data_IF_164992612131
#
_entry.id   IF_164992612131
#
_cell.length_a   1.000
_cell.length_b   1.000
_cell.length_c   1.000
_cell.angle_alpha   90.00
_cell.angle_beta   90.00
_cell.angle_gamma   90.00
#
_symmetry.space_group_name_H-M   'P 1'
#
loop_
_entity.id
_entity.type
_entity.pdbx_description
1 polymer ?
#
# COMPACT_ATOMS: atom_id res chain seq x y z
N UNK A 1 -8.89 -7.10 -6.00
CA UNK A 1 -7.21 -6.94 -4.82
C UNK A 1 -7.32 -4.85 -4.43
N UNK A 2 -7.18 -4.35 -5.40
CA UNK A 2 -7.31 -3.22 -4.96
C UNK A 2 -8.61 -2.30 -3.85
N UNK A 3 -9.66 -3.08 -4.13
CA UNK A 3 -11.27 -2.49 -3.99
C UNK A 3 -11.17 -3.46 -2.28
N UNK A 4 -10.18 -4.48 -1.98
CA UNK A 4 -10.55 -5.06 -0.90
C UNK A 4 -9.43 -5.39 0.31
N UNK A 5 -8.38 -4.43 0.09
CA UNK A 5 -6.87 -4.44 0.34
C UNK A 5 -7.05 -3.91 1.73
N UNK A 6 -7.26 -2.66 2.08
CA UNK A 6 -8.20 -1.86 3.14
C UNK A 6 -9.03 -2.64 3.89
N UNK A 7 -9.50 -3.20 3.63
CA UNK A 7 -11.07 -3.60 4.58
C UNK A 7 -10.67 -3.61 6.14
N UNK A 8 -9.76 -4.40 6.41
CA UNK A 8 -9.58 -4.06 7.26
C UNK A 8 -9.43 -3.40 8.45
N UNK A 9 -9.25 -1.95 7.46
CA UNK A 9 -9.06 -0.71 8.77
C UNK A 9 -10.45 -0.50 8.90
N UNK A 10 -11.86 -1.05 8.47
CA UNK A 10 -12.99 -0.72 9.09
C UNK A 10 -13.07 -1.22 10.50
N UNK A 11 -12.43 -2.22 10.59
CA UNK A 11 -12.29 -2.55 12.11
C UNK A 11 -11.16 -2.46 13.13
N UNK A 12 -10.03 -1.91 12.86
CA UNK A 12 -9.09 -1.28 13.10
C UNK A 12 -8.33 0.00 12.95
N UNK A 13 -9.34 0.73 12.76
CA UNK A 13 -8.98 2.05 12.25
C UNK A 13 -7.82 1.91 11.00
N UNK A 14 -7.82 3.24 10.64
CA UNK A 14 -6.41 3.70 9.65
C UNK A 14 -5.06 4.27 10.36
N UNK A 15 -4.08 3.63 10.06
CA UNK A 15 -2.71 3.93 10.87
C UNK A 15 -1.77 4.55 9.26
N UNK A 16 -1.35 5.91 9.59
CA UNK A 16 -0.16 5.84 8.23
C UNK A 16 0.92 5.22 7.91
N UNK A 17 1.05 5.01 6.46
CA UNK A 17 1.94 3.97 5.70
C UNK A 17 3.75 3.76 6.49
N UNK A 18 3.78 4.94 6.93
CA UNK A 18 5.07 4.94 7.80
C UNK A 18 5.18 4.90 8.91
N UNK A 19 4.08 4.88 9.65
CA UNK A 19 3.88 4.45 10.89
C UNK A 19 3.34 3.34 11.28
N UNK A 20 3.00 2.44 10.12
CA UNK A 20 2.09 1.22 10.23
C UNK A 20 3.52 0.19 10.74
N UNK A 21 3.19 -0.65 11.90
CA UNK A 21 4.03 -2.01 12.19
C UNK A 21 3.39 -3.14 11.84
N UNK A 22 4.49 -4.24 11.97
CA UNK A 22 3.88 -6.02 11.23
C UNK A 22 2.62 -6.41 12.26
N UNK A 23 2.69 -5.89 13.52
CA UNK A 23 1.56 -5.93 14.63
C UNK A 23 0.11 -5.79 14.60
N UNK A 24 0.52 -4.13 13.73
CA UNK A 24 -1.01 -3.69 13.03
C UNK A 24 -1.41 -4.96 12.24
N UNK A 25 -0.48 -5.06 10.44
CA UNK A 25 -0.65 -5.86 9.94
C UNK A 25 -1.45 -6.77 10.29
N UNK A 26 -0.96 -7.56 12.10
CA UNK A 26 -1.46 -9.08 11.64
C UNK A 26 -2.57 -9.01 12.69
N UNK A 27 -3.03 -8.09 13.33
CA UNK A 27 -4.48 -7.54 13.83
C UNK A 27 -4.94 -7.50 12.76
N UNK A 28 -5.14 -6.74 11.62
CA UNK A 28 -5.86 -6.55 10.24
C UNK A 28 -5.90 -7.96 9.62
N UNK A 29 -5.29 -8.56 9.43
CA UNK A 29 -4.85 -9.75 9.08
C UNK A 29 -5.54 -10.85 9.62
N UNK A 30 -6.26 -10.97 11.47
CA UNK A 30 -6.99 -11.84 11.77
C UNK A 30 -7.93 -11.63 11.79
N UNK A 31 -8.21 -9.66 12.22
CA UNK A 31 -10.00 -9.14 11.90
C UNK A 31 -10.93 -9.91 10.57
N UNK A 32 -9.86 -9.60 10.08
CA UNK A 32 -10.47 -10.07 8.57
C UNK A 32 -10.58 -11.73 8.40
N UNK A 33 -9.59 -12.09 8.59
CA UNK A 33 -10.19 -13.89 8.57
C UNK A 33 -11.23 -14.17 9.53
N UNK A 34 -11.73 -13.47 10.71
CA UNK A 34 -12.46 -13.75 11.44
C UNK A 34 -14.28 -13.56 11.04
N UNK A 35 -13.95 -12.14 10.21
CA UNK A 35 -14.92 -11.80 9.30
C UNK A 35 -15.44 -12.55 8.16
N UNK A 36 -14.39 -13.02 7.12
CA UNK A 36 -14.61 -14.14 6.60
C UNK A 36 -15.05 -15.06 6.56
N UNK A 37 -14.30 -15.74 8.19
CA UNK A 37 -15.38 -17.28 8.48
C UNK A 37 -16.29 -16.17 9.06
N UNK A 38 -16.87 -16.04 8.95
CA UNK A 38 -18.81 -15.10 9.38
C UNK A 38 -19.55 -15.73 7.79
N UNK A 39 -19.18 -15.27 7.09
CA UNK A 39 -19.59 -15.17 5.72
C UNK A 39 -20.58 -16.54 4.92
N UNK A 40 -21.40 -16.74 4.31
CA UNK A 40 -21.96 -17.72 4.30
C UNK A 40 -20.70 -18.31 2.74
N UNK A 41 -21.05 -19.45 2.14
CA UNK A 41 -20.86 -19.94 0.70
C UNK A 41 -21.49 -19.73 -0.09
N UNK A 42 -20.90 -19.00 -1.34
CA UNK A 42 -19.59 -19.83 -1.85
C UNK A 42 -18.77 -18.26 -1.19
N UNK A 43 -19.23 -16.86 -0.88
CA UNK A 43 -18.18 -15.82 -0.46
C UNK A 43 -17.47 -16.10 0.46
N UNK A 44 -16.66 -17.09 1.11
CA UNK A 44 -16.55 -17.21 2.56
C UNK A 44 -15.17 -17.83 1.62
N UNK A 45 -15.65 -18.90 0.84
CA UNK A 45 -14.01 -19.73 0.19
C UNK A 45 -13.50 -18.56 -0.76
N UNK A 46 -14.25 -17.96 -1.30
CA UNK A 46 -13.75 -17.12 -2.46
C UNK A 46 -12.89 -15.58 -2.27
N UNK A 47 -13.43 -15.08 -1.02
CA UNK A 47 -12.86 -14.50 -0.01
C UNK A 47 -11.27 -14.75 0.70
N UNK A 48 -11.61 -15.85 1.01
CA UNK A 48 -10.69 -16.32 1.53
C UNK A 48 -9.18 -16.94 0.92
N UNK A 49 -9.13 -16.85 -0.66
CA UNK A 49 -8.49 -17.51 -1.61
C UNK A 49 -7.69 -16.27 -1.91
N UNK A 50 -8.82 -15.31 -1.94
CA UNK A 50 -8.44 -13.95 -2.75
C UNK A 50 -7.35 -13.57 -1.92
N UNK A 51 -7.81 -13.07 -0.27
CA UNK A 51 -6.75 -12.67 0.63
C UNK A 51 -5.47 -13.50 0.80
N UNK A 52 -5.78 -14.97 0.53
CA UNK A 52 -4.27 -16.05 0.45
C UNK A 52 -3.64 -15.57 -0.63
N UNK A 53 -4.07 -14.71 -1.70
CA UNK A 53 -3.54 -14.56 -3.21
C UNK A 53 -2.39 -13.07 -2.73
N UNK A 54 -3.52 -12.69 -2.55
CA UNK A 54 -2.81 -10.81 -1.84
C UNK A 54 -1.48 -10.80 -1.06
N UNK A 55 -1.72 -11.63 0.15
CA UNK A 55 -0.44 -12.37 1.26
C UNK A 55 0.63 -12.64 0.81
N UNK A 56 0.20 -13.86 -0.36
CA UNK A 56 1.56 -14.27 -0.61
C UNK A 56 2.43 -13.61 -1.62
N UNK A 57 1.82 -12.61 -2.50
CA UNK A 57 2.49 -11.70 -3.26
C UNK A 57 2.90 -12.42 -4.81
N UNK A 58 3.02 -13.78 -5.33
CA UNK A 58 3.49 -14.55 -6.25
C UNK A 58 3.02 -14.33 -7.26
N UNK A 59 1.64 -14.05 -7.47
CA UNK A 59 1.09 -13.37 -8.56
C UNK A 59 1.17 -12.34 -9.37
N UNK A 60 1.26 -12.20 -10.36
CA UNK A 60 1.19 -10.76 -11.19
C UNK A 60 0.25 -9.65 -10.66
N UNK A 61 -1.30 -10.45 -10.43
CA UNK A 61 -2.46 -9.27 -9.79
C UNK A 61 -1.71 -9.25 -8.10
N UNK A 62 -1.34 -9.79 -7.63
CA UNK A 62 -1.06 -9.81 -5.89
C UNK A 62 0.08 -8.45 -5.69
N UNK A 63 1.20 -8.90 -7.25
CA UNK A 63 2.20 -7.68 -7.13
C UNK A 63 1.98 -6.70 -7.36
N UNK A 64 0.88 -6.41 -8.33
CA UNK A 64 0.43 -4.97 -8.71
C UNK A 64 -0.61 -4.31 -7.98
N UNK A 65 -1.28 -5.21 -7.39
CA UNK A 65 -2.32 -4.48 -6.46
C UNK A 65 -1.16 -3.83 -4.99
N UNK A 66 -0.35 -4.61 -4.92
CA UNK A 66 1.01 -3.83 -3.74
C UNK A 66 1.71 -2.68 -4.35
N UNK A 67 2.05 -2.99 -5.08
CA UNK A 67 2.76 -1.60 -6.10
C UNK A 67 2.03 -0.69 -6.15
N UNK A 68 0.47 -0.70 -6.79
CA UNK A 68 -0.08 0.83 -6.84
C UNK A 68 -0.58 1.04 -5.36
N UNK A 69 -0.74 0.21 -4.27
CA UNK A 69 -1.28 0.57 -2.40
C UNK A 69 0.18 1.07 -2.21
N UNK A 70 1.51 0.99 -2.74
CA UNK A 70 2.65 1.80 -2.11
C UNK A 70 2.67 3.20 -3.44
N UNK A 71 2.42 3.40 -4.46
CA UNK A 71 2.58 4.65 -4.94
C UNK A 71 1.49 5.43 -4.59
N UNK A 72 0.41 4.72 -4.26
CA UNK A 72 -0.80 5.77 -4.03
C UNK A 72 -0.23 6.57 -2.98
N UNK A 73 0.49 6.24 -1.94
CA UNK A 73 0.53 7.07 -0.96
C UNK A 73 2.17 7.63 -1.01
N UNK A 74 2.60 7.55 -2.45
CA UNK A 74 4.09 8.54 -2.95
C UNK A 74 3.45 9.41 -3.29
N UNK A 75 2.79 8.72 -4.26
CA UNK A 75 1.88 10.58 -5.56
C UNK A 75 0.51 11.18 -4.08
N UNK A 76 0.26 10.50 -3.10
CA UNK A 76 -0.79 11.24 -2.58
C UNK A 76 0.15 12.88 -1.53
N UNK A 77 1.40 11.96 -0.97
CA UNK A 77 2.23 13.00 -0.65
C UNK A 77 3.09 14.13 -1.71
N UNK A 78 2.95 13.82 -2.53
CA UNK A 78 3.75 14.28 -4.13
C UNK A 78 2.61 16.04 -4.38
N UNK A 79 1.10 14.95 -3.98
CA UNK A 79 0.01 16.42 -4.33
C UNK A 79 -0.37 16.78 -3.05
N UNK A 80 -0.10 16.50 -1.85
CA UNK A 80 -0.34 17.46 -0.47
C UNK A 80 0.26 18.70 -0.64
N UNK A 81 0.61 19.57 0.20
CA UNK A 81 1.26 20.63 0.21
C UNK A 81 2.67 20.44 0.83
N UNK A 82 3.94 20.36 0.88
CA UNK A 82 5.26 19.92 1.29
C UNK A 82 5.06 20.25 2.88
N UNK A 83 4.62 21.61 3.11
CA UNK A 83 4.74 21.84 4.67
C UNK A 83 3.93 21.28 5.42
N UNK A 84 3.50 19.82 5.37
CA UNK A 84 2.36 18.83 5.80
C UNK A 84 3.57 17.34 5.86
N UNK A 85 4.95 18.08 4.99
CA UNK A 85 5.31 16.76 4.99
C UNK A 85 6.13 16.66 6.43
N UNK A 86 6.38 15.33 7.26
CA UNK A 86 7.57 15.59 8.55
C UNK A 86 8.35 15.23 8.12
N UNK A 87 9.70 15.32 8.82
CA UNK A 87 11.43 14.86 8.00
C UNK A 87 11.77 13.27 7.47
N UNK A 88 10.74 12.62 8.04
CA UNK A 88 10.96 11.12 7.98
C UNK A 88 10.74 11.06 6.84
N UNK A 89 9.48 11.59 6.25
CA UNK A 89 8.97 11.49 4.87
C UNK A 89 9.53 12.12 3.99
N UNK A 90 10.70 13.21 3.82
CA UNK A 90 11.66 13.54 2.68
C UNK A 90 12.53 12.41 2.10
N UNK A 91 12.68 11.25 3.15
CA UNK A 91 13.71 10.19 2.94
C UNK A 91 13.18 8.56 2.37
N UNK A 92 11.81 8.88 3.02
CA UNK A 92 10.98 7.48 2.62
C UNK A 92 10.11 7.97 1.33
N UNK A 93 10.24 9.04 0.86
CA UNK A 93 9.11 9.24 -0.05
C UNK A 93 10.03 8.46 -1.35
N UNK A 94 11.38 8.85 -1.52
CA UNK A 94 12.02 8.34 -2.79
C UNK A 94 12.37 6.58 -2.55
N UNK A 95 12.24 5.95 -0.94
CA UNK A 95 12.49 4.52 -1.15
C UNK A 95 11.11 3.75 -1.18
N UNK A 96 9.82 4.50 -0.25
CA UNK A 96 9.05 3.59 -0.32
C UNK A 96 8.16 3.33 -1.98
N UNK A 97 8.08 1.81 -1.81
CA UNK A 97 7.43 0.95 -2.59
C UNK A 97 8.48 0.29 -3.73
N UNK A 98 9.91 0.78 -3.44
CA UNK A 98 10.68 0.33 -4.38
C UNK A 98 10.97 -1.09 -4.30
N UNK A 99 10.91 -2.16 -3.61
CA UNK A 99 10.72 -3.44 -3.80
C UNK A 99 9.40 -3.34 -4.71
N UNK A 100 8.32 -3.30 -4.35
CA UNK A 100 7.02 -3.59 -4.82
C UNK A 100 7.03 -3.38 -6.33
N UNK A 101 7.85 -2.01 -6.44
CA UNK A 101 7.38 -1.69 -8.11
C UNK A 101 8.59 -2.11 -8.71
N UNK A 102 9.58 -3.12 -8.38
CA UNK A 102 10.42 -3.49 -9.16
C UNK A 102 9.98 -4.78 -10.52
N UNK A 103 9.23 -5.46 -9.72
CA UNK A 103 8.91 -6.59 -10.80
C UNK A 103 8.14 -5.91 -12.44
N UNK A 104 7.96 -5.11 -12.90
CA UNK A 104 7.60 -4.50 -13.82
C UNK A 104 8.22 -3.29 -14.56
N UNK A 105 8.64 -2.90 -15.87
CA UNK A 105 8.88 -1.44 -16.29
C UNK A 105 7.72 -0.82 -16.35
N UNK A 106 6.71 -0.99 -15.96
CA UNK A 106 5.55 -0.34 -15.97
C UNK A 106 5.51 0.30 -14.66
N UNK A 107 5.52 -0.63 -13.83
CA UNK A 107 5.67 -0.01 -12.17
C UNK A 107 7.01 0.71 -11.86
N UNK A 108 8.24 0.35 -12.16
CA UNK A 108 9.44 0.94 -12.33
C UNK A 108 9.44 1.86 -12.62
N UNK A 109 8.77 2.85 -13.96
CA UNK A 109 8.62 3.46 -14.27
C UNK A 109 7.88 5.02 -13.82
N UNK A 110 6.40 4.39 -13.35
CA UNK A 110 5.97 4.72 -11.95
C UNK A 110 6.48 5.48 -11.45
N UNK A 111 7.41 4.62 -10.54
CA UNK A 111 7.98 4.92 -9.24
C UNK A 111 9.05 5.91 -9.40
N UNK A 112 10.08 5.90 -10.69
CA UNK A 112 10.82 6.72 -11.13
C UNK A 112 10.27 8.21 -11.23
N UNK A 113 9.18 8.12 -12.56
CA UNK A 113 8.58 9.53 -12.15
C UNK A 113 7.90 9.51 -10.97
N UNK A 114 7.49 9.13 -9.89
CA UNK A 114 7.05 9.41 -8.69
C UNK A 114 8.34 10.49 -7.81
N UNK A 115 9.17 10.01 -7.82
CA UNK A 115 10.40 10.13 -7.30
C UNK A 115 10.92 11.68 -8.08
N UNK A 116 10.79 11.70 -9.42
CA UNK A 116 11.38 13.12 -9.84
C UNK A 116 10.48 14.13 -9.93
N UNK A 117 8.91 13.99 -9.31
CA UNK A 117 8.00 14.52 -8.96
C UNK A 117 8.35 15.12 -7.30
N UNK A 118 8.62 13.91 -6.60
CA UNK A 118 9.47 14.49 -5.18
C UNK A 118 10.22 15.18 -5.16
N UNK A 119 11.08 15.08 -5.86
CA UNK A 119 12.82 15.67 -5.74
C UNK A 119 12.33 17.24 -6.38
N UNK A 120 11.29 17.24 -7.09
CA UNK A 120 10.98 18.63 -7.84
C UNK A 120 10.44 19.20 -6.50
N UNK A 121 9.37 19.25 -5.98
CA UNK A 121 8.99 19.47 -4.83
C UNK A 121 9.82 19.91 -3.79
N UNK A 122 10.37 18.94 -3.41
CA UNK A 122 11.89 19.61 -2.28
C UNK A 122 12.84 20.41 -2.99
N UNK A 123 12.95 20.52 -4.00
CA UNK A 123 13.90 21.43 -4.55
C UNK A 123 13.15 23.10 -4.79
N UNK A 124 12.30 22.81 -4.74
CA UNK A 124 10.96 24.67 -5.17
C UNK A 124 11.21 24.96 -3.46
N UNK A 125 11.26 24.15 -2.58
CA UNK A 125 10.64 24.90 -1.52
C UNK A 125 12.46 25.33 -0.32
N UNK A 126 13.51 25.14 -1.03
CA UNK A 126 14.53 25.32 -0.70
C UNK A 126 14.96 26.83 -0.68
#
# INVERSE_FOLDING_TARGET
MCIMHDFGEAFTGDIPAFDKTSDDENTEGNVIKEWIDSLPEPYRTELAELFAEMKERKTTEAKLYKALDKMEAVIQHNEADISTWLPLEYDLQLTYGEKETAFSDATRNLKKRANEDSLAKMKKNK
#
